data_IF_483529971334
#
_entry.id   IF_483529971334
#
_cell.length_a   1.000
_cell.length_b   1.000
_cell.length_c   1.000
_cell.angle_alpha   90.00
_cell.angle_beta   90.00
_cell.angle_gamma   90.00
#
_symmetry.space_group_name_H-M   'P 1'
#
loop_
_entity.id
_entity.type
_entity.pdbx_description
1 polymer ?
#
# COMPACT_ATOMS: atom_id res chain seq x y z
N UNK A 1 14.25 -27.86 -5.19
CA UNK A 1 13.35 -28.42 -4.30
C UNK A 1 13.47 -27.65 -3.02
N UNK A 2 12.30 -27.12 -2.68
CA UNK A 2 11.40 -26.09 -1.78
C UNK A 2 12.95 -26.60 -0.56
N UNK A 3 12.79 -28.16 -0.12
CA UNK A 3 13.43 -28.70 0.82
C UNK A 3 15.17 -29.19 0.57
N UNK A 4 15.60 -28.34 0.14
CA UNK A 4 17.22 -28.34 -0.35
C UNK A 4 17.92 -27.39 0.88
N UNK A 5 19.14 -27.96 0.68
CA UNK A 5 20.12 -26.70 1.34
C UNK A 5 20.89 -26.44 -0.41
N UNK A 6 21.37 -25.52 -0.50
CA UNK A 6 22.53 -24.79 -1.20
C UNK A 6 24.02 -24.98 -0.35
N UNK A 7 24.82 -25.26 -0.87
CA UNK A 7 26.08 -25.33 -0.75
C UNK A 7 26.72 -24.01 -0.73
N UNK A 8 27.31 -23.93 0.80
CA UNK A 8 28.20 -22.25 0.92
C UNK A 8 26.96 -21.41 1.42
N UNK A 9 25.58 -21.75 1.55
CA UNK A 9 24.72 -20.89 2.22
C UNK A 9 24.17 -21.32 3.34
N UNK A 10 24.00 -20.67 4.32
CA UNK A 10 23.55 -20.78 5.95
C UNK A 10 22.19 -21.02 5.84
N UNK A 11 21.09 -21.00 5.06
CA UNK A 11 19.70 -20.71 4.77
C UNK A 11 19.48 -21.93 4.20
N UNK A 12 18.85 -22.72 4.47
CA UNK A 12 17.88 -23.24 3.41
C UNK A 12 16.63 -22.88 2.24
N UNK A 13 16.81 -23.38 1.61
CA UNK A 13 15.49 -23.05 0.49
C UNK A 13 14.73 -22.40 0.94
N UNK A 14 13.84 -23.33 1.56
CA UNK A 14 12.59 -23.02 2.86
C UNK A 14 12.72 -21.14 3.15
N UNK A 15 13.77 -21.15 3.93
CA UNK A 15 13.74 -19.90 5.02
C UNK A 15 14.43 -18.89 4.27
N UNK A 16 15.14 -19.16 2.57
CA UNK A 16 15.21 -18.49 1.68
C UNK A 16 13.91 -17.76 1.16
N UNK A 17 12.69 -18.60 0.61
CA UNK A 17 11.58 -18.67 0.18
C UNK A 17 10.72 -17.67 1.18
N UNK A 18 10.69 -17.84 2.72
CA UNK A 18 10.37 -17.33 3.94
C UNK A 18 11.13 -15.32 3.54
N UNK A 19 11.71 -15.37 3.54
CA UNK A 19 12.95 -14.12 3.63
C UNK A 19 12.07 -13.70 1.80
N UNK A 20 12.14 -13.98 1.12
CA UNK A 20 11.74 -13.17 -0.30
C UNK A 20 9.91 -12.94 -0.06
N UNK A 21 9.10 -13.28 0.71
CA UNK A 21 7.72 -13.14 0.80
C UNK A 21 7.62 -11.89 1.85
N UNK A 22 8.50 -11.63 2.30
CA UNK A 22 8.66 -10.16 3.60
C UNK A 22 8.87 -9.19 2.45
N UNK A 23 9.33 -9.58 0.70
CA UNK A 23 9.37 -7.84 0.00
C UNK A 23 8.69 -7.30 -0.44
N UNK A 24 8.77 -5.93 0.16
CA UNK A 24 8.07 -5.05 -0.47
C UNK A 24 8.40 -4.50 -2.03
N UNK A 25 7.22 -5.07 -2.95
CA UNK A 25 7.41 -5.05 -4.61
C UNK A 25 6.85 -4.03 -5.25
N UNK A 26 7.13 -2.34 -5.66
CA UNK A 26 6.57 -2.33 -6.33
C UNK A 26 6.52 -2.28 -7.99
N UNK A 27 5.94 -2.49 -8.69
CA UNK A 27 5.77 -2.67 -10.10
C UNK A 27 4.74 -1.85 -10.75
N UNK A 28 5.63 -0.65 -11.42
CA UNK A 28 5.06 0.46 -12.24
C UNK A 28 4.77 0.41 -13.65
N UNK A 29 5.11 -1.39 -14.32
CA UNK A 29 4.75 -1.24 -15.62
C UNK A 29 3.39 -0.96 -16.25
N UNK A 30 3.28 -0.80 -17.56
CA UNK A 30 2.06 -0.36 -17.83
C UNK A 30 1.16 -2.04 -18.07
N UNK A 31 2.09 -2.72 -18.20
CA UNK A 31 1.90 -4.12 -18.89
C UNK A 31 1.68 -5.33 -17.39
N UNK A 32 0.52 -6.27 -17.60
CA UNK A 32 0.83 -7.28 -17.01
C UNK A 32 1.46 -8.18 -16.98
N UNK A 33 2.42 -8.74 -17.92
CA UNK A 33 3.32 -9.48 -18.06
C UNK A 33 4.18 -9.58 -17.09
N UNK A 34 4.88 -10.88 -16.97
CA UNK A 34 5.67 -11.59 -16.13
C UNK A 34 7.17 -10.80 -16.12
N UNK A 35 7.55 -10.08 -14.82
CA UNK A 35 8.79 -9.70 -15.12
C UNK A 35 9.48 -10.14 -14.18
N UNK A 36 11.45 -10.69 -14.87
CA UNK A 36 12.38 -11.22 -14.59
C UNK A 36 13.24 -10.65 -13.72
N UNK A 37 13.69 -11.02 -12.52
CA UNK A 37 14.73 -10.26 -11.55
C UNK A 37 15.55 -11.23 -11.23
N UNK A 38 16.43 -11.45 -10.75
CA UNK A 38 17.82 -11.80 -10.74
C UNK A 38 18.68 -11.77 -9.67
N UNK A 39 19.16 -12.40 -8.61
CA UNK A 39 20.48 -12.26 -7.88
C UNK A 39 21.62 -13.18 -8.27
N UNK A 40 22.74 -12.25 -8.04
CA UNK A 40 24.22 -13.08 -8.84
C UNK A 40 25.27 -12.78 -7.49
N UNK A 41 25.15 -13.33 -6.79
CA UNK A 41 26.56 -12.61 -6.04
C UNK A 41 27.77 -14.34 -5.89
N UNK A 42 28.67 -13.88 -5.58
CA UNK A 42 29.95 -14.57 -5.19
C UNK A 42 30.56 -14.14 -4.19
N UNK A 43 31.43 -14.66 -3.65
CA UNK A 43 32.20 -15.05 -2.30
C UNK A 43 31.24 -14.75 -1.00
N UNK A 44 31.92 -14.55 0.17
CA UNK A 44 31.47 -14.53 1.60
C UNK A 44 30.81 -12.81 1.92
N UNK A 45 29.48 -13.56 2.33
CA UNK A 45 28.41 -12.24 2.54
C UNK A 45 27.04 -12.05 2.62
N UNK A 46 26.37 -11.39 3.12
CA UNK A 46 25.11 -11.06 3.23
C UNK A 46 24.47 -10.52 2.14
N UNK A 47 23.67 -11.80 1.38
CA UNK A 47 22.82 -10.82 0.62
C UNK A 47 21.30 -10.50 0.84
N UNK A 48 21.26 -9.11 0.58
CA UNK A 48 19.98 -8.59 0.81
C UNK A 48 19.33 -8.12 -0.63
N UNK A 49 17.74 -8.10 -0.77
CA UNK A 49 17.15 -7.55 -1.45
C UNK A 49 17.58 -6.12 -2.17
N UNK A 50 19.06 -5.07 -1.75
CA UNK A 50 19.22 -4.46 -2.42
C UNK A 50 20.46 -4.85 -3.76
N UNK A 51 20.39 -6.05 -3.56
CA UNK A 51 21.61 -7.23 -4.50
C UNK A 51 20.68 -7.92 -5.83
N UNK A 52 19.20 -7.54 -5.58
CA UNK A 52 18.12 -8.10 -6.57
C UNK A 52 18.39 -7.30 -7.72
N UNK A 53 18.90 -7.32 -9.08
CA UNK A 53 19.00 -6.91 -10.20
C UNK A 53 17.23 -7.09 -11.19
N UNK A 54 16.66 -6.41 -10.97
CA UNK A 54 15.41 -5.74 -12.14
C UNK A 54 14.96 -4.86 -12.86
N UNK A 55 14.32 -5.03 -13.54
CA UNK A 55 14.10 -3.64 -14.93
C UNK A 55 13.35 -2.31 -13.79
N UNK A 56 13.63 -1.24 -14.44
CA UNK A 56 13.45 0.31 -14.26
C UNK A 56 11.94 0.67 -13.38
N UNK A 57 11.12 -0.39 -14.17
CA UNK A 57 9.98 -0.56 -13.07
C UNK A 57 9.44 -1.41 -12.44
N UNK A 58 10.34 -1.78 -11.31
CA UNK A 58 10.59 -2.78 -10.55
C UNK A 58 11.07 -2.02 -9.59
N UNK A 59 10.44 -1.64 -7.97
CA UNK A 59 11.24 -1.19 -7.11
C UNK A 59 10.98 -1.99 -5.82
N UNK A 60 11.94 -1.82 -5.03
CA UNK A 60 11.95 -2.77 -3.74
C UNK A 60 12.16 -2.02 -2.50
N UNK A 61 10.74 -1.81 -1.92
CA UNK A 61 10.74 -0.63 -0.99
C UNK A 61 11.59 -0.70 0.42
N UNK A 62 12.21 -2.17 0.54
CA UNK A 62 12.70 -2.43 1.60
C UNK A 62 13.98 -3.13 1.43
N UNK A 63 14.85 -2.50 1.03
CA UNK A 63 15.87 -2.75 0.15
C UNK A 63 17.36 -3.40 1.37
N UNK A 64 16.78 -3.28 2.59
CA UNK A 64 18.00 -4.02 3.95
C UNK A 64 17.58 -5.41 4.04
N UNK A 65 16.09 -5.88 3.52
CA UNK A 65 15.99 -6.86 3.93
C UNK A 65 16.96 -8.08 3.43
N UNK A 66 17.15 -9.05 4.42
CA UNK A 66 18.38 -10.28 4.56
C UNK A 66 17.51 -11.13 3.75
N UNK A 67 17.77 -11.92 2.47
CA UNK A 67 17.65 -12.81 1.82
C UNK A 67 18.30 -14.23 1.93
N UNK A 68 19.91 -14.31 1.76
CA UNK A 68 20.54 -15.04 2.29
C UNK A 68 21.62 -14.85 2.62
N UNK A 69 22.70 -15.93 3.37
CA UNK A 69 24.11 -15.46 3.90
C UNK A 69 25.12 -16.62 3.60
N UNK A 70 25.91 -16.18 2.92
CA UNK A 70 26.77 -16.88 1.95
C UNK A 70 28.39 -17.26 2.69
N UNK A 71 28.59 -18.16 3.43
CA UNK A 71 29.61 -18.61 4.56
C UNK A 71 30.22 -19.97 4.13
N UNK A 72 30.45 -20.26 2.78
CA UNK A 72 31.17 -21.47 2.62
C UNK A 72 32.72 -20.81 1.86
N UNK A 73 33.18 -19.80 1.62
CA UNK A 73 34.54 -19.35 1.83
C UNK A 73 34.58 -18.57 0.35
N UNK A 74 35.25 -18.34 -0.29
CA UNK A 74 35.47 -17.22 -1.60
C UNK A 74 34.96 -18.30 -2.99
N UNK A 75 34.63 -19.46 -3.15
CA UNK A 75 33.84 -20.52 -4.17
C UNK A 75 32.63 -20.04 -4.14
N UNK A 76 32.12 -19.77 -2.66
CA UNK A 76 30.44 -19.38 -2.55
C UNK A 76 29.68 -18.43 -3.47
N UNK A 77 29.02 -19.19 -4.22
CA UNK A 77 27.91 -18.95 -5.43
C UNK A 77 26.20 -18.55 -4.75
N UNK A 78 25.66 -17.51 -5.15
CA UNK A 78 24.38 -17.38 -5.01
C UNK A 78 23.03 -17.04 -6.15
N UNK A 79 22.94 -17.85 -7.14
CA UNK A 79 22.16 -17.25 -8.34
C UNK A 79 20.68 -17.80 -8.23
N UNK A 80 19.81 -16.53 -8.33
CA UNK A 80 18.52 -17.00 -8.34
C UNK A 80 17.75 -16.27 -9.44
N UNK A 81 17.14 -16.68 -10.25
CA UNK A 81 15.62 -16.20 -10.74
C UNK A 81 14.41 -15.27 -9.71
N UNK A 82 13.61 -14.80 -10.38
CA UNK A 82 12.77 -14.48 -9.43
C UNK A 82 11.54 -13.83 -10.34
N UNK A 83 10.31 -14.40 -10.49
CA UNK A 83 9.46 -14.21 -11.54
C UNK A 83 8.57 -13.21 -10.51
N UNK A 84 8.59 -11.95 -11.06
CA UNK A 84 7.54 -10.90 -10.87
C UNK A 84 6.46 -10.47 -11.66
N UNK A 85 4.98 -10.81 -10.73
CA UNK A 85 3.61 -10.62 -11.50
C UNK A 85 3.06 -9.73 -10.85
N UNK A 86 1.97 -9.23 -11.28
CA UNK A 86 0.81 -8.35 -10.76
C UNK A 86 -0.44 -9.24 -10.58
N UNK A 87 -0.89 -8.58 -10.04
CA UNK A 87 -2.68 -9.73 -8.61
C UNK A 87 -3.01 -8.48 -7.84
N UNK A 88 -4.16 -9.84 -7.42
CA UNK A 88 -4.35 -8.87 -6.34
C UNK A 88 -4.76 -9.80 -5.14
N UNK A 89 -4.57 -9.40 -4.25
CA UNK A 89 -4.91 -10.15 -2.72
C UNK A 89 -4.04 -11.11 -2.40
N UNK A 90 -4.60 -12.48 -2.24
CA UNK A 90 -3.58 -13.48 -2.18
C UNK A 90 -3.47 -14.78 -2.81
N UNK A 91 -2.56 -15.09 -3.81
CA UNK A 91 -2.64 -16.79 -4.62
C UNK A 91 -1.63 -17.74 -3.81
N UNK A 92 -2.15 -18.63 -4.07
CA UNK A 92 -1.39 -19.69 -3.36
C UNK A 92 -0.65 -20.65 -4.48
N UNK A 93 0.20 -21.13 -3.59
CA UNK A 93 1.74 -21.62 -4.88
C UNK A 93 0.60 -22.89 -5.39
N UNK A 94 -0.20 -23.51 -4.87
CA UNK A 94 -0.92 -24.43 -6.16
C UNK A 94 -2.10 -23.38 -7.25
N UNK A 95 -2.14 -22.45 -7.25
CA UNK A 95 -2.51 -21.60 -8.40
C UNK A 95 -1.50 -21.31 -9.33
N UNK A 96 -0.56 -21.13 -8.59
CA UNK A 96 1.02 -20.40 -9.76
C UNK A 96 1.88 -21.23 -10.34
N UNK A 97 1.55 -23.11 -9.79
CA UNK A 97 2.23 -23.77 -10.67
C UNK A 97 1.36 -24.44 -11.82
N UNK A 98 2.05 -24.35 -13.09
CA UNK A 98 1.26 -24.11 -14.58
C UNK A 98 2.17 -26.07 -14.56
N UNK A 99 1.23 -26.39 -15.55
CA UNK A 99 1.71 -27.56 -16.34
C UNK A 99 2.61 -27.59 -16.77
N UNK A 100 2.97 -26.09 -17.34
CA UNK A 100 4.24 -26.05 -18.66
C UNK A 100 5.84 -25.70 -17.85
N UNK A 101 5.36 -25.80 -16.48
CA UNK A 101 6.47 -24.95 -15.61
C UNK A 101 7.85 -25.97 -15.46
N UNK A 102 9.08 -25.01 -15.73
CA UNK A 102 10.41 -25.64 -16.31
C UNK A 102 10.70 -25.96 -15.03
N UNK A 103 11.61 -27.48 -15.23
CA UNK A 103 12.16 -28.02 -13.74
C UNK A 103 12.98 -27.06 -13.19
N UNK A 104 13.24 -26.84 -11.60
CA UNK A 104 13.93 -26.22 -10.92
C UNK A 104 12.82 -24.84 -10.75
N UNK A 105 12.37 -24.76 -11.45
CA UNK A 105 11.21 -23.22 -10.93
C UNK A 105 10.55 -24.20 -9.40
N UNK A 106 9.97 -23.48 -8.23
CA UNK A 106 10.01 -23.43 -7.01
C UNK A 106 8.45 -22.61 -7.20
N UNK A 107 7.39 -22.52 -7.26
CA UNK A 107 6.24 -22.57 -7.21
C UNK A 107 5.70 -21.53 -5.36
N UNK A 108 5.38 -20.55 -5.62
CA UNK A 108 5.48 -19.92 -4.34
C UNK A 108 4.61 -18.98 -4.12
N UNK A 109 3.65 -18.67 -2.96
CA UNK A 109 2.58 -18.07 -2.69
C UNK A 109 2.81 -16.87 -3.08
N UNK A 110 1.78 -15.84 -3.69
CA UNK A 110 1.72 -14.50 -4.45
C UNK A 110 0.95 -13.43 -3.06
N UNK A 111 1.61 -12.53 -2.43
CA UNK A 111 0.83 -11.44 -2.03
C UNK A 111 1.07 -10.44 -2.40
N UNK A 112 -0.31 -10.07 -2.88
CA UNK A 112 -0.34 -8.72 -3.53
C UNK A 112 -0.88 -7.73 -3.38
N UNK A 113 -1.25 -7.73 -1.97
CA UNK A 113 -2.02 -6.74 -1.21
C UNK A 113 -1.04 -5.92 -0.65
N UNK A 114 -1.18 -5.08 -0.48
CA UNK A 114 -0.38 -3.65 -0.11
C UNK A 114 -0.84 -3.35 1.26
N UNK A 115 -1.72 -3.49 1.67
CA UNK A 115 -2.72 -3.22 2.99
C UNK A 115 -2.21 -4.68 3.92
N UNK A 116 -1.75 -4.39 4.90
CA UNK A 116 -0.64 -5.54 5.74
C UNK A 116 -2.04 -5.47 7.19
N UNK A 117 -2.07 -4.34 7.46
CA UNK A 117 -3.06 -4.32 8.60
C UNK A 117 -4.54 -3.18 8.69
N UNK A 118 -5.63 -3.13 9.11
CA UNK A 118 -6.27 -2.11 9.55
C UNK A 118 -7.11 -2.26 10.47
N UNK A 119 -6.88 -0.75 11.55
CA UNK A 119 -7.86 -1.10 12.49
C UNK A 119 -9.23 -0.21 12.02
N UNK A 120 -9.65 -0.23 13.05
CA UNK A 120 -11.27 0.46 13.08
C UNK A 120 -11.75 0.86 14.82
N UNK A 121 -12.12 2.42 14.53
CA UNK A 121 -12.82 2.03 15.94
C UNK A 121 -14.35 3.05 15.13
N UNK A 122 -14.97 2.73 16.22
CA UNK A 122 -16.70 3.98 16.27
C UNK A 122 -16.50 4.05 17.53
N UNK A 123 -16.92 5.70 17.66
CA UNK A 123 -17.88 6.43 18.41
C UNK A 123 -18.80 7.20 18.50
N UNK A 124 -19.74 6.92 19.23
CA UNK A 124 -21.20 7.66 19.06
C UNK A 124 -20.90 8.73 19.85
N UNK A 125 -21.06 10.07 19.37
CA UNK A 125 -20.97 11.36 20.17
C UNK A 125 -21.60 11.78 21.52
N UNK A 126 -21.87 12.83 22.31
CA UNK A 126 -23.03 13.07 22.81
C UNK A 126 -24.17 13.59 22.26
N UNK A 127 -23.98 13.80 21.34
CA UNK A 127 -25.70 13.96 20.15
C UNK A 127 -25.44 12.77 19.58
N UNK A 128 -26.40 11.50 19.93
CA UNK A 128 -26.25 10.19 19.19
C UNK A 128 -26.75 10.16 17.95
N UNK A 129 -26.62 11.41 16.93
CA UNK A 129 -26.86 11.64 15.22
C UNK A 129 -26.09 11.70 14.40
N UNK A 130 -24.48 11.45 15.70
CA UNK A 130 -23.29 11.58 14.86
C UNK A 130 -22.31 10.28 15.19
N UNK A 131 -22.50 9.75 14.14
CA UNK A 131 -20.91 8.47 14.19
C UNK A 131 -19.53 9.12 13.99
N UNK A 132 -18.71 8.84 14.96
CA UNK A 132 -17.22 8.66 14.47
C UNK A 132 -16.46 7.85 13.80
N UNK A 133 -16.00 7.56 12.69
CA UNK A 133 -15.11 6.84 12.51
C UNK A 133 -13.66 6.78 12.25
N UNK A 134 -12.92 5.77 12.91
CA UNK A 134 -11.44 6.48 12.82
C UNK A 134 -10.69 4.99 12.16
N UNK A 135 -9.83 4.98 10.69
CA UNK A 135 -9.15 3.87 11.00
C UNK A 135 -7.86 3.92 10.60
N UNK A 136 -7.12 3.19 11.20
CA UNK A 136 -5.79 3.27 11.10
C UNK A 136 -5.20 2.28 10.46
N UNK A 137 -4.87 2.37 9.39
CA UNK A 137 -4.07 1.73 7.85
C UNK A 137 -2.78 1.60 7.66
N UNK A 138 -2.50 0.00 7.69
CA UNK A 138 -1.11 -0.04 7.81
C UNK A 138 -0.84 -0.60 6.72
N UNK A 139 0.30 -0.37 5.59
CA UNK A 139 0.98 -0.36 4.22
C UNK A 139 2.00 -1.11 4.14
N UNK A 140 2.25 -1.88 3.36
CA UNK A 140 3.70 -2.39 3.70
C UNK A 140 4.88 -1.37 2.67
N UNK A 141 4.65 0.17 2.27
CA UNK A 141 5.06 1.30 1.33
C UNK A 141 4.94 1.27 -0.09
N UNK A 142 4.21 -0.06 -0.49
CA UNK A 142 4.13 -0.17 -1.95
C UNK A 142 2.99 0.71 -2.24
N UNK A 143 2.10 1.18 -1.53
CA UNK A 143 1.35 2.39 -1.41
C UNK A 143 0.64 2.92 -0.29
N UNK A 144 0.37 4.17 -1.04
CA UNK A 144 0.12 5.15 0.56
C UNK A 144 -1.18 4.66 1.02
N UNK A 145 -1.40 5.10 2.88
CA UNK A 145 -2.91 4.22 3.35
C UNK A 145 -3.96 5.28 2.97
N UNK A 146 -3.64 6.38 2.02
CA UNK A 146 -4.99 7.42 2.69
C UNK A 146 -5.06 6.63 0.65
N UNK A 147 -4.39 6.31 -0.35
CA UNK A 147 -4.46 6.01 -1.85
C UNK A 147 -5.32 4.27 -1.57
N UNK A 148 -4.81 3.38 -0.62
CA UNK A 148 -5.73 2.20 -0.38
C UNK A 148 -6.82 2.84 -0.36
N UNK A 149 -7.44 3.47 0.48
CA UNK A 149 -8.73 3.60 0.98
C UNK A 149 -9.15 4.71 0.34
N UNK A 150 -9.08 5.53 -0.74
CA UNK A 150 -9.68 5.85 -1.80
C UNK A 150 -10.08 4.53 -2.72
N UNK A 151 -8.84 3.86 -2.85
CA UNK A 151 -9.02 2.52 -3.84
C UNK A 151 -10.19 1.46 -3.74
N UNK A 152 -9.96 1.28 -2.29
CA UNK A 152 -11.34 0.13 -1.98
C UNK A 152 -12.40 0.99 -1.72
N UNK A 153 -12.47 2.33 -1.61
CA UNK A 153 -14.42 3.07 -1.63
C UNK A 153 -14.38 3.18 -3.36
N UNK A 154 -13.48 3.22 -4.49
CA UNK A 154 -13.97 2.93 -5.07
C UNK A 154 -14.79 1.82 -5.78
N UNK A 155 -13.67 0.88 -5.74
CA UNK A 155 -14.25 -1.19 -5.41
C UNK A 155 -15.95 -0.88 -5.50
N UNK A 156 -16.56 0.17 -3.73
CA UNK A 156 -17.30 -0.60 -3.30
C UNK A 156 -18.13 0.20 -4.07
N UNK A 157 -17.74 1.60 -4.75
CA UNK A 157 -18.66 2.29 -4.90
C UNK A 157 -19.35 1.87 -7.00
N UNK A 158 -18.00 1.12 -7.20
CA UNK A 158 -18.10 0.69 -8.55
C UNK A 158 -19.84 -0.85 -8.54
N UNK A 159 -19.32 -1.34 -7.34
CA UNK A 159 -20.27 -2.40 -7.18
C UNK A 159 -22.09 -2.20 -6.97
N UNK A 160 -21.67 -0.68 -6.01
CA UNK A 160 -23.03 -0.24 -5.64
C UNK A 160 -23.60 0.59 -6.97
N UNK A 161 -23.04 0.64 -7.70
CA UNK A 161 -23.50 1.36 -9.21
C UNK A 161 -24.75 0.36 -9.67
N UNK A 162 -24.52 -1.07 -9.43
CA UNK A 162 -25.43 -1.58 -9.95
C UNK A 162 -26.60 -2.01 -9.61
N UNK A 163 -26.64 -1.07 -8.31
CA UNK A 163 -27.89 -1.32 -7.35
C UNK A 163 -28.64 0.63 -7.65
N UNK A 164 -27.95 1.35 -7.92
CA UNK A 164 -28.16 2.96 -8.14
C UNK A 164 -28.48 2.93 -9.20
N UNK A 165 -28.30 2.02 -11.03
CA UNK A 165 -28.54 2.34 -12.15
C UNK A 165 -30.09 1.45 -11.96
N UNK A 166 -30.18 0.85 -10.84
CA UNK A 166 -31.65 -0.01 -11.04
C UNK A 166 -33.13 1.36 -11.04
N UNK A 167 -33.32 2.49 -10.96
CA UNK A 167 -34.01 3.38 -10.77
C UNK A 167 -33.70 4.46 -11.27
N UNK A 168 -33.86 5.43 -12.06
CA UNK A 168 -33.79 6.54 -12.90
C UNK A 168 -34.03 7.81 -11.59
N UNK A 169 -34.63 7.60 -10.93
CA UNK A 169 -35.41 8.38 -10.16
C UNK A 169 -33.87 8.25 -8.32
N UNK A 170 -33.19 7.42 -8.43
CA UNK A 170 -32.30 7.08 -7.18
C UNK A 170 -31.03 7.62 -8.04
N UNK A 171 -30.55 7.43 -9.55
CA UNK A 171 -29.59 8.45 -10.23
C UNK A 171 -29.14 10.19 -10.18
N UNK A 172 -30.87 10.45 -9.84
CA UNK A 172 -30.84 11.95 -10.16
C UNK A 172 -30.91 12.73 -9.35
N UNK A 173 -31.60 11.91 -7.77
CA UNK A 173 -31.50 12.48 -5.93
C UNK A 173 -30.23 12.62 -5.64
N UNK A 174 -30.29 13.85 -4.97
CA UNK A 174 -29.02 14.03 -3.94
C UNK A 174 -29.17 14.00 -2.99
N UNK A 175 -28.65 12.66 -2.03
CA UNK A 175 -28.79 12.16 -0.83
C UNK A 175 -28.07 12.39 -0.16
N UNK A 176 -26.82 13.17 -0.16
CA UNK A 176 -25.80 14.00 0.51
C UNK A 176 -26.84 15.44 0.89
N UNK A 177 -26.68 15.35 2.20
CA UNK A 177 -27.19 16.87 3.02
C UNK A 177 -25.77 17.24 2.58
N UNK A 178 -25.96 18.60 2.06
CA UNK A 178 -24.84 19.65 1.75
C UNK A 178 -24.48 19.77 3.15
N UNK A 179 -23.43 20.11 3.83
CA UNK A 179 -22.74 20.49 5.55
C UNK A 179 -23.41 22.16 4.94
N UNK A 180 -24.08 22.56 5.66
CA UNK A 180 -24.24 23.23 6.02
C UNK A 180 -22.97 24.28 6.34
N UNK A 181 -22.25 24.87 6.04
CA UNK A 181 -21.20 25.28 6.67
C UNK A 181 -21.44 26.50 7.44
N UNK A 182 -21.17 25.92 8.62
CA UNK A 182 -21.29 26.48 9.88
C UNK A 182 -21.91 27.54 9.90
N UNK A 183 -22.27 28.48 9.97
CA UNK A 183 -22.22 30.22 10.31
C UNK A 183 -21.14 30.74 11.21
N UNK A 184 -21.21 29.41 11.99
CA UNK A 184 -19.97 30.03 13.28
C UNK A 184 -18.80 29.71 12.30
N UNK A 185 -18.55 28.76 11.75
CA UNK A 185 -17.03 28.62 11.29
C UNK A 185 -16.73 29.68 10.29
N UNK A 186 -17.37 29.97 9.66
CA UNK A 186 -17.65 30.84 8.41
C UNK A 186 -17.21 32.80 9.52
N UNK A 187 -17.57 32.86 10.40
CA UNK A 187 -17.93 34.43 11.38
C UNK A 187 -16.50 34.05 12.06
N UNK A 188 -15.83 32.83 12.66
CA UNK A 188 -14.70 32.39 12.87
C UNK A 188 -12.87 32.90 11.76
N UNK A 189 -13.74 32.44 10.72
CA UNK A 189 -12.49 32.99 9.51
C UNK A 189 -12.77 33.93 8.88
N UNK A 190 -13.74 35.14 9.26
CA UNK A 190 -13.83 36.49 9.04
C UNK A 190 -12.92 37.43 9.60
N UNK A 191 -12.27 38.32 8.10
CA UNK A 191 -11.17 39.39 8.60
C UNK A 191 -11.77 40.37 9.46
N UNK A 192 -11.74 41.06 10.25
CA UNK A 192 -11.70 42.34 11.09
C UNK A 192 -12.62 43.29 10.39
N UNK A 193 -12.51 43.55 8.71
CA UNK A 193 -12.71 44.35 7.88
C UNK A 193 -14.25 43.93 7.47
N UNK A 194 -14.42 42.82 7.99
CA UNK A 194 -15.95 42.06 7.06
C UNK A 194 -16.79 41.90 8.44
N UNK A 195 -16.42 42.30 9.44
CA UNK A 195 -17.18 41.87 11.10
C UNK A 195 -17.86 42.85 11.25
N UNK A 196 -18.91 44.39 10.19
CA UNK A 196 -19.30 45.43 10.67
C UNK A 196 -19.40 46.27 11.79
N UNK A 197 -18.07 45.84 12.16
CA UNK A 197 -17.48 46.44 13.60
C UNK A 197 -17.73 47.80 13.65
N UNK A 198 -17.83 48.94 15.02
CA UNK A 198 -18.27 50.08 14.86
C UNK A 198 -16.89 50.48 14.96
N UNK A 199 -16.41 51.89 14.27
CA UNK A 199 -15.17 52.35 14.20
C UNK A 199 -14.60 52.38 15.25
N UNK A 200 -14.96 52.48 16.45
CA UNK A 200 -14.03 52.84 17.70
C UNK A 200 -13.29 51.52 17.66
N UNK A 201 -14.53 50.16 18.20
CA UNK A 201 -13.76 48.66 18.06
C UNK A 201 -12.74 48.33 16.83
N UNK A 202 -13.04 48.41 15.81
CA UNK A 202 -12.14 48.22 14.02
C UNK A 202 -10.61 49.30 14.47
N UNK A 203 -10.72 50.09 14.86
CA UNK A 203 -9.30 51.00 14.87
C UNK A 203 -8.94 50.48 16.51
N UNK A 204 -9.38 50.03 17.33
CA UNK A 204 -8.73 49.28 18.96
C UNK A 204 -8.23 47.86 18.61
N UNK A 205 -8.55 47.12 17.22
CA UNK A 205 -8.32 45.64 17.43
C UNK A 205 -7.25 45.77 16.06
N UNK A 206 -7.46 46.86 14.86
CA UNK A 206 -6.07 46.88 13.72
C UNK A 206 -4.50 47.67 14.62
N UNK A 207 -5.05 48.57 15.90
CA UNK A 207 -3.84 49.01 16.54
C UNK A 207 -2.94 48.06 17.24
N UNK A 208 -4.36 46.77 17.83
CA UNK A 208 -3.38 45.46 18.51
C UNK A 208 -2.95 44.80 17.88
N UNK A 209 -3.02 44.68 16.34
CA UNK A 209 -2.16 43.92 15.39
C UNK A 209 -2.84 42.67 14.79
N UNK A 210 -4.53 42.79 14.96
CA UNK A 210 -5.58 42.06 14.97
C UNK A 210 -5.99 42.09 13.97
N UNK A 211 -5.89 41.46 12.68
CA UNK A 211 -6.11 41.26 11.26
C UNK A 211 -7.51 40.33 11.06
#
# INVERSE_FOLDING_TARGET
>A
HEFSSIPGVKEDVTEIIMNLKTLAIKNSSETDEPKTAYIEFEGEGVVTAADIQADSDIEIMNPETVIATLNGGADSKLYMELTITKGRGYVGSDKNKTEDMPIGVIPIDSIYTPVERVNQNTRVGQITDYDKLTLDVYTNGTLAPDEAVSLAAKVLNEHLKLFIDLSEVAQSAEVMIEKEDDEKEKVLEMSIDELELSVRSYNCLKRAGIN
#
